data_IF_190004885319
#
_entry.id   IF_190004885319
#
_cell.length_a   1.000
_cell.length_b   1.000
_cell.length_c   1.000
_cell.angle_alpha   90.00
_cell.angle_beta   90.00
_cell.angle_gamma   90.00
#
_symmetry.space_group_name_H-M   'P 1'
#
loop_
_entity.id
_entity.type
_entity.pdbx_description
1 polymer ?
#
# COMPACT_ATOMS: atom_id res chain seq x y z
N UNK A 1 6.52 6.97 -13.50
CA UNK A 1 4.91 5.57 -13.00
C UNK A 1 4.50 5.28 -14.45
N UNK A 2 4.30 3.90 -13.84
CA UNK A 2 3.86 2.81 -14.99
C UNK A 2 2.06 2.13 -14.58
N UNK A 3 1.69 2.45 -15.55
CA UNK A 3 -0.16 1.66 -15.35
C UNK A 3 -0.28 0.35 -16.21
N UNK A 4 -0.25 -0.80 -15.23
CA UNK A 4 -0.39 -2.41 -15.94
C UNK A 4 -2.46 -2.40 -15.79
N UNK A 5 -2.80 -3.11 -17.05
CA UNK A 5 -3.98 -2.51 -17.05
C UNK A 5 -4.78 -4.44 -17.34
N UNK A 6 -5.60 -4.84 -16.47
CA UNK A 6 -6.25 -6.24 -16.45
C UNK A 6 -7.69 -6.03 -16.24
N UNK A 7 -8.39 -7.29 -17.11
CA UNK A 7 -9.77 -6.96 -17.12
C UNK A 7 -10.26 -5.75 -17.49
N UNK A 8 -10.18 -5.67 -18.36
CA UNK A 8 -10.79 -3.94 -19.20
C UNK A 8 -12.11 -3.89 -19.49
N UNK A 9 -12.96 -5.40 -19.77
CA UNK A 9 -13.97 -5.86 -20.20
C UNK A 9 -15.32 -5.57 -18.67
N UNK A 10 -14.63 -5.40 -17.92
CA UNK A 10 -15.38 -4.77 -16.75
C UNK A 10 -15.85 -3.20 -15.77
N UNK A 11 -16.40 -2.98 -15.91
CA UNK A 11 -17.08 -1.72 -15.85
C UNK A 11 -16.51 -1.26 -14.62
N UNK A 12 -16.49 -2.21 -13.52
CA UNK A 12 -16.15 -1.76 -11.57
C UNK A 12 -14.28 -1.31 -11.59
N UNK A 13 -13.84 -0.23 -11.61
CA UNK A 13 -12.67 0.12 -11.52
C UNK A 13 -11.42 -0.37 -10.31
N UNK A 14 -10.81 -1.15 -10.15
CA UNK A 14 -10.05 -1.50 -9.53
C UNK A 14 -8.21 -0.92 -9.65
N UNK A 15 -7.99 0.03 -8.42
CA UNK A 15 -6.76 0.74 -8.59
C UNK A 15 -5.92 -0.19 -7.07
N UNK A 16 -5.15 -0.51 -7.54
CA UNK A 16 -3.76 -1.53 -6.48
C UNK A 16 -2.34 -0.75 -6.60
N UNK A 17 -2.23 -0.12 -5.47
CA UNK A 17 -0.70 -0.02 -5.04
C UNK A 17 0.09 -0.69 -3.94
N UNK A 18 1.14 -1.15 -4.62
CA UNK A 18 2.57 -2.09 -3.70
C UNK A 18 3.01 -1.15 -2.73
N UNK A 19 3.98 -2.14 -1.89
CA UNK A 19 3.97 -1.39 -0.57
C UNK A 19 5.66 -0.46 -0.64
N UNK A 20 6.16 -0.47 -0.35
CA UNK A 20 7.60 0.56 -0.07
C UNK A 20 8.94 -0.80 -0.31
N UNK A 21 10.13 -0.46 -1.20
CA UNK A 21 11.43 -1.24 -1.62
C UNK A 21 11.10 -2.55 -2.34
N UNK A 22 9.77 -2.61 -2.62
CA UNK A 22 8.78 -3.60 -3.39
C UNK A 22 8.81 -3.46 -4.74
N UNK A 23 8.50 -4.10 -5.93
CA UNK A 23 8.02 -3.37 -7.19
C UNK A 23 6.33 -4.07 -7.32
N UNK A 24 6.02 -4.03 -8.60
CA UNK A 24 4.51 -4.12 -8.77
C UNK A 24 4.19 -5.86 -9.06
N UNK A 25 5.37 -6.46 -9.66
CA UNK A 25 5.39 -7.63 -9.68
C UNK A 25 4.77 -8.86 -9.05
N UNK A 26 5.15 -8.53 -7.58
CA UNK A 26 4.46 -8.90 -6.60
C UNK A 26 3.28 -9.30 -6.05
N UNK A 27 2.50 -8.29 -6.70
CA UNK A 27 1.24 -7.95 -7.08
C UNK A 27 0.43 -8.55 -8.33
N UNK A 28 1.07 -9.11 -9.11
CA UNK A 28 0.66 -9.95 -10.54
C UNK A 28 -0.16 -11.15 -10.32
N UNK A 29 -0.32 -11.66 -9.60
CA UNK A 29 -1.14 -12.80 -9.26
C UNK A 29 -2.36 -12.68 -8.41
N UNK A 30 -2.04 -11.67 -7.95
CA UNK A 30 -3.19 -10.96 -7.00
C UNK A 30 -4.24 -10.41 -8.27
N UNK A 31 -3.51 -9.07 -8.94
CA UNK A 31 -4.10 -8.37 -9.73
C UNK A 31 -5.24 -9.51 -11.23
N UNK A 32 -4.82 -9.98 -11.17
CA UNK A 32 -4.57 -11.11 -12.62
C UNK A 32 -6.03 -12.32 -12.11
N UNK A 33 -6.24 -12.50 -10.78
CA UNK A 33 -7.15 -12.84 -10.15
C UNK A 33 -7.90 -11.85 -9.75
N UNK A 34 -8.06 -10.54 -9.23
CA UNK A 34 -9.26 -9.77 -9.27
C UNK A 34 -9.54 -8.90 -10.85
N UNK A 35 -8.76 -9.29 -11.55
CA UNK A 35 -9.29 -9.18 -13.37
C UNK A 35 -10.30 -9.95 -13.66
N UNK A 36 -10.61 -11.05 -12.98
CA UNK A 36 -11.47 -11.62 -13.24
C UNK A 36 -12.94 -11.31 -12.87
N UNK A 37 -13.04 -10.10 -12.28
CA UNK A 37 -14.30 -9.44 -11.83
C UNK A 37 -14.45 -7.92 -12.22
N UNK A 38 -12.95 -7.42 -12.10
CA UNK A 38 -12.98 -5.87 -11.81
C UNK A 38 -11.89 -5.20 -13.39
N UNK A 39 -11.91 -4.52 -13.63
CA UNK A 39 -11.26 -3.32 -14.17
C UNK A 39 -9.47 -3.19 -13.37
N UNK A 40 -8.70 -4.08 -13.71
CA UNK A 40 -7.36 -3.62 -12.60
C UNK A 40 -6.42 -3.15 -13.29
N UNK A 41 -6.06 -1.71 -12.90
CA UNK A 41 -4.70 -0.58 -13.16
C UNK A 41 -4.32 -0.90 -11.54
N UNK A 42 -3.10 -1.79 -11.92
CA UNK A 42 -2.07 -1.70 -11.44
C UNK A 42 -0.80 -1.22 -11.13
N UNK A 43 -0.25 -0.29 -10.11
CA UNK A 43 0.72 0.77 -10.46
C UNK A 43 2.12 0.34 -10.17
N UNK A 44 3.03 0.64 -11.20
CA UNK A 44 4.11 0.39 -10.34
C UNK A 44 5.05 2.13 -10.44
N UNK A 45 5.29 2.06 -9.35
CA UNK A 45 5.85 3.75 -9.09
C UNK A 45 7.58 3.79 -9.56
N UNK A 46 7.55 4.94 -10.32
CA UNK A 46 9.36 5.25 -10.59
C UNK A 46 10.06 5.15 -9.25
N UNK A 47 11.22 4.86 -10.20
CA UNK A 47 12.38 4.03 -8.86
C UNK A 47 12.52 2.59 -8.35
N UNK A 48 11.10 2.06 -8.18
CA UNK A 48 10.54 1.04 -7.91
C UNK A 48 10.23 0.05 -9.35
N UNK A 49 10.42 0.52 -10.03
CA UNK A 49 10.40 -0.08 -11.85
C UNK A 49 10.91 -0.94 -12.64
N UNK A 50 11.22 -2.31 -12.08
CA UNK A 50 12.34 -2.87 -12.84
C UNK A 50 12.11 -2.77 -14.43
N UNK A 51 11.11 -2.72 -15.42
CA UNK A 51 10.82 -2.22 -16.41
C UNK A 51 11.16 -0.82 -16.53
N UNK A 52 11.18 0.25 -15.90
CA UNK A 52 11.78 1.50 -16.27
C UNK A 52 13.11 1.76 -15.25
N UNK A 53 14.02 0.83 -15.50
CA UNK A 53 14.59 1.49 -14.41
C UNK A 53 16.38 2.74 -14.39
N UNK A 54 15.65 3.57 -14.85
CA UNK A 54 16.26 5.10 -15.56
C UNK A 54 15.40 6.10 -14.03
N UNK A 55 14.01 5.33 -14.21
CA UNK A 55 13.34 6.24 -13.38
C UNK A 55 13.39 6.44 -11.60
N UNK A 56 13.13 7.55 -11.57
CA UNK A 56 13.48 7.92 -9.72
C UNK A 56 12.19 7.77 -8.83
N UNK A 57 12.00 7.52 -7.41
CA UNK A 57 11.11 7.55 -6.90
C UNK A 57 11.17 9.27 -6.45
N UNK A 58 10.32 10.08 -6.76
CA UNK A 58 10.64 11.65 -6.33
C UNK A 58 9.99 11.99 -4.78
N UNK A 59 8.42 11.40 -4.63
CA UNK A 59 7.78 11.54 -3.60
C UNK A 59 6.63 11.06 -3.99
N UNK A 60 5.78 11.03 -2.60
CA UNK A 60 4.59 9.98 -2.64
C UNK A 60 3.16 11.36 -3.29
N UNK A 61 3.01 12.31 -2.64
CA UNK A 61 2.34 13.10 -3.68
C UNK A 61 2.73 13.71 -5.01
N UNK A 62 4.12 13.61 -5.30
CA UNK A 62 4.13 13.33 -7.03
C UNK A 62 3.45 12.06 -7.62
N UNK A 63 3.69 10.81 -7.37
CA UNK A 63 3.28 9.70 -7.63
C UNK A 63 1.74 9.71 -7.46
N UNK A 64 0.94 10.72 -6.15
CA UNK A 64 -0.48 10.67 -5.87
C UNK A 64 -1.22 11.38 -6.64
N UNK A 65 -0.64 12.64 -7.50
CA UNK A 65 -1.06 13.79 -8.27
C UNK A 65 -0.54 13.11 -9.76
N UNK A 66 0.40 12.10 -9.91
CA UNK A 66 0.32 11.43 -11.40
C UNK A 66 -0.45 10.55 -11.57
N UNK A 67 -1.40 9.89 -10.35
CA UNK A 67 -2.07 8.72 -10.34
C UNK A 67 -3.38 9.70 -10.83
N UNK A 68 -3.80 10.48 -10.15
CA UNK A 68 -4.81 11.34 -10.13
C UNK A 68 -5.19 11.67 -11.30
N UNK A 69 -4.20 12.62 -12.32
CA UNK A 69 -4.14 13.23 -13.41
C UNK A 69 -4.91 11.71 -14.19
N UNK A 70 -3.83 10.89 -13.82
CA UNK A 70 -4.60 9.56 -15.03
C UNK A 70 -6.14 9.17 -15.20
N UNK A 71 -6.20 9.30 -13.72
CA UNK A 71 -7.60 8.06 -13.47
C UNK A 71 -8.64 9.15 -14.06
N UNK A 72 -8.57 10.73 -13.89
CA UNK A 72 -9.56 11.66 -14.09
C UNK A 72 -9.33 11.66 -15.56
N UNK A 73 -7.99 11.67 -16.63
CA UNK A 73 -8.26 11.91 -17.42
C UNK A 73 -8.74 10.73 -18.59
N UNK A 74 -8.75 9.08 -17.93
CA UNK A 74 -9.07 7.76 -18.67
C UNK A 74 -10.45 7.18 -17.94
N UNK A 75 -10.57 7.50 -16.73
CA UNK A 75 -12.20 7.02 -16.18
C UNK A 75 -12.80 8.26 -15.25
N UNK A 76 -12.65 9.97 -15.59
CA UNK A 76 -13.48 10.75 -15.47
C UNK A 76 -13.54 11.15 -14.05
N UNK A 77 -12.41 10.83 -13.20
CA UNK A 77 -11.91 10.89 -11.93
C UNK A 77 -12.80 9.66 -10.76
N UNK A 78 -13.31 8.55 -11.29
CA UNK A 78 -14.13 7.21 -10.49
C UNK A 78 -13.22 6.39 -10.33
N UNK A 79 -13.02 5.91 -9.04
CA UNK A 79 -12.19 4.43 -8.46
C UNK A 79 -13.38 4.07 -7.44
N UNK A 80 -13.93 2.69 -8.05
CA UNK A 80 -14.70 1.55 -7.31
C UNK A 80 -14.03 1.09 -6.61
N UNK A 81 -12.59 0.59 -6.35
CA UNK A 81 -11.98 0.40 -5.33
C UNK A 81 -10.26 0.89 -5.45
N UNK A 82 -10.11 1.03 -4.43
CA UNK A 82 -8.63 1.56 -4.10
C UNK A 82 -8.30 0.16 -2.98
N UNK A 83 -7.30 0.15 -3.48
CA UNK A 83 -6.13 -0.94 -2.47
C UNK A 83 -5.03 -0.81 -2.44
N UNK A 84 -4.07 -0.35 -1.08
CA UNK A 84 -3.30 -0.24 -1.13
C UNK A 84 -2.34 -0.93 0.08
N UNK A 85 -1.22 -1.44 -0.16
CA UNK A 85 -0.55 -2.18 0.96
C UNK A 85 0.30 -1.54 1.61
N UNK A 86 0.81 -1.75 2.67
CA UNK A 86 2.17 -1.38 3.11
C UNK A 86 2.14 0.22 3.26
N UNK A 87 3.21 0.53 2.95
CA UNK A 87 3.69 1.66 2.17
C UNK A 87 2.92 2.12 1.13
N UNK A 88 2.32 1.63 0.19
CA UNK A 88 1.02 1.96 -0.40
C UNK A 88 0.17 3.11 0.18
N UNK A 89 -0.08 2.46 1.11
CA UNK A 89 -1.16 2.87 2.04
C UNK A 89 -0.96 5.14 2.48
N UNK A 90 0.26 5.27 1.80
CA UNK A 90 0.67 6.34 2.18
C UNK A 90 0.18 7.35 0.54
N UNK A 91 0.40 6.62 -0.52
CA UNK A 91 -0.17 6.98 -1.62
C UNK A 91 -1.77 6.90 -1.66
N UNK A 92 -2.16 6.16 -1.30
CA UNK A 92 -3.43 6.04 -0.59
C UNK A 92 -4.18 7.25 0.06
N UNK A 93 -3.89 7.69 0.51
CA UNK A 93 -3.93 8.58 1.56
C UNK A 93 -3.93 9.84 0.99
N UNK A 94 -2.65 9.72 0.24
CA UNK A 94 -2.96 11.43 -1.03
C UNK A 94 -3.67 11.62 -2.17
N UNK A 95 -4.30 10.05 -2.68
CA UNK A 95 -5.21 9.85 -3.35
C UNK A 95 -6.27 9.88 -2.68
N UNK A 96 -6.78 9.42 -1.64
CA UNK A 96 -8.13 10.33 -1.28
C UNK A 96 -8.32 11.87 -0.70
N UNK A 97 -6.79 12.35 -1.03
CA UNK A 97 -7.01 13.79 -0.76
C UNK A 97 -7.07 14.59 -1.94
N UNK A 98 -7.17 14.08 -3.16
CA UNK A 98 -7.47 14.43 -4.38
C UNK A 98 -9.04 14.93 -4.40
N UNK A 99 -9.43 16.09 -4.40
CA UNK A 99 -10.89 16.35 -4.32
C UNK A 99 -11.67 16.05 -6.14
N UNK A 100 -10.81 16.15 -6.81
CA UNK A 100 -11.10 15.39 -8.28
C UNK A 100 -11.53 14.24 -8.11
N UNK A 101 -11.46 13.01 -7.13
CA UNK A 101 -11.72 11.97 -7.58
C UNK A 101 -13.07 11.28 -6.63
N UNK A 102 -13.74 10.56 -7.11
CA UNK A 102 -14.76 9.78 -6.47
C UNK A 102 -14.53 8.10 -6.21
N UNK A 103 -14.05 7.94 -4.88
CA UNK A 103 -13.80 6.48 -4.44
C UNK A 103 -14.94 5.92 -3.72
N UNK A 104 -15.30 4.80 -4.14
CA UNK A 104 -16.26 4.10 -3.25
C UNK A 104 -15.72 3.10 -1.76
N UNK A 105 -14.87 2.20 -2.40
CA UNK A 105 -14.35 0.98 -1.31
C UNK A 105 -12.84 1.57 -1.37
N UNK A 106 -12.31 1.68 -0.22
CA UNK A 106 -10.94 1.97 0.38
C UNK A 106 -10.02 0.78 1.11
N UNK A 107 -9.42 0.07 0.78
CA UNK A 107 -8.76 -0.73 1.55
C UNK A 107 -6.98 -0.68 1.71
N UNK A 108 -6.84 -0.32 2.82
CA UNK A 108 -5.69 -0.01 3.37
C UNK A 108 -4.54 -1.21 4.50
N UNK A 109 -4.28 -2.71 3.88
CA UNK A 109 -4.00 -3.96 4.27
C UNK A 109 -2.26 -3.40 4.52
N UNK A 110 -2.12 -3.81 6.24
CA UNK A 110 -0.88 -3.24 6.88
C UNK A 110 -0.48 -2.12 6.63
N UNK A 111 -1.24 -1.02 7.09
CA UNK A 111 -1.30 0.11 6.74
C UNK A 111 -0.15 0.48 8.52
N UNK A 112 0.46 1.31 7.75
CA UNK A 112 1.93 1.73 9.58
C UNK A 112 1.13 2.52 10.15
N UNK A 113 1.33 2.29 11.33
CA UNK A 113 0.66 2.97 12.61
C UNK A 113 1.66 4.07 13.02
N UNK A 114 2.73 3.92 12.96
CA UNK A 114 3.23 4.56 13.74
C UNK A 114 3.47 6.36 13.10
N UNK A 115 3.49 7.28 13.91
CA UNK A 115 3.14 8.59 14.13
C UNK A 115 4.90 9.27 14.22
N UNK A 116 5.53 9.75 12.98
CA UNK A 116 6.89 10.07 13.10
C UNK A 116 6.83 11.97 12.81
N UNK A 117 5.24 12.16 13.16
CA UNK A 117 5.53 13.32 13.34
C UNK A 117 6.29 14.58 14.10
N UNK A 118 6.46 13.80 15.55
CA UNK A 118 6.95 14.24 16.78
C UNK A 118 8.08 14.86 16.41
N UNK A 119 9.24 14.68 15.59
CA UNK A 119 10.27 14.80 15.15
C UNK A 119 10.52 16.13 14.91
N UNK A 120 10.48 17.24 15.45
CA UNK A 120 10.80 18.35 15.13
C UNK A 120 11.84 19.24 14.92
N UNK A 121 12.88 18.25 15.06
CA UNK A 121 14.55 19.33 14.76
C UNK A 121 14.62 18.44 13.46
N UNK A 122 15.34 19.71 12.45
CA UNK A 122 15.17 19.04 11.00
C UNK A 122 16.37 18.12 11.36
N UNK A 123 17.48 18.28 11.80
CA UNK A 123 18.48 17.88 12.06
C UNK A 123 18.00 15.93 12.42
N UNK A 124 17.57 15.82 13.62
CA UNK A 124 17.14 14.74 14.30
C UNK A 124 16.67 14.25 12.73
N UNK A 125 15.25 14.67 11.99
CA UNK A 125 14.53 14.24 11.35
C UNK A 125 15.37 13.42 9.99
N UNK A 126 16.97 14.17 9.71
CA UNK A 126 17.52 13.80 8.39
C UNK A 126 18.31 12.64 9.29
N UNK A 127 18.84 12.55 10.26
CA UNK A 127 19.75 11.44 11.40
C UNK A 127 18.70 10.20 11.05
N UNK A 128 17.39 10.31 11.45
CA UNK A 128 16.55 9.09 11.37
C UNK A 128 16.08 8.62 9.89
N UNK A 129 16.20 9.38 8.90
CA UNK A 129 15.74 9.15 7.70
C UNK A 129 16.89 8.51 7.04
N UNK A 130 18.16 8.85 7.22
CA UNK A 130 19.27 8.31 6.96
C UNK A 130 19.51 6.98 7.56
N UNK A 131 19.26 6.80 8.96
CA UNK A 131 19.42 5.44 9.93
C UNK A 131 18.88 4.26 9.50
N UNK A 132 17.28 4.98 9.03
CA UNK A 132 15.80 4.31 8.82
C UNK A 132 16.15 3.61 7.21
N UNK A 133 16.33 4.74 6.24
CA UNK A 133 16.90 3.91 5.04
C UNK A 133 17.85 3.28 5.10
N UNK A 134 19.39 3.11 5.80
CA UNK A 134 19.95 2.74 5.84
C UNK A 134 19.84 0.85 6.11
N UNK A 135 19.10 0.90 7.31
CA UNK A 135 18.39 -0.15 7.54
C UNK A 135 17.56 -1.04 7.23
N UNK A 136 16.79 -0.70 5.90
CA UNK A 136 15.93 -1.09 5.16
C UNK A 136 16.46 -0.62 3.60
N UNK A 137 17.51 -0.20 3.43
CA UNK A 137 18.02 -0.78 2.48
C UNK A 137 19.19 -1.70 2.69
N UNK A 138 19.73 -1.78 3.60
CA UNK A 138 20.53 -3.42 4.20
C UNK A 138 19.60 -4.04 4.40
N UNK A 139 18.52 -4.28 4.65
CA UNK A 139 17.89 -5.61 5.18
C UNK A 139 16.83 -6.06 4.06
N UNK A 140 16.27 -5.50 3.09
CA UNK A 140 15.52 -5.48 2.29
C UNK A 140 16.28 -5.21 0.54
N UNK A 141 16.22 -4.07 0.79
CA UNK A 141 16.96 -4.11 -0.83
C UNK A 141 18.07 -5.07 -1.17
N UNK A 142 18.86 -4.46 -0.26
CA UNK A 142 20.42 -5.34 -0.50
C UNK A 142 20.41 -6.50 0.28
N UNK A 143 19.22 -7.36 0.35
CA UNK A 143 19.70 -8.91 1.57
C UNK A 143 19.95 -9.44 0.57
N UNK A 144 21.35 -10.19 1.54
CA UNK A 144 21.84 -11.91 1.25
C UNK A 144 20.89 -12.43 1.70
N UNK A 145 21.49 -14.05 1.58
CA UNK A 145 20.35 -15.57 1.47
C UNK A 145 20.28 -15.33 3.22
N UNK A 146 21.19 -14.79 4.12
CA UNK A 146 20.84 -15.45 5.53
C UNK A 146 19.56 -13.98 6.06
N UNK A 147 20.12 -12.84 5.17
CA UNK A 147 19.38 -11.65 5.84
C UNK A 147 17.52 -12.07 5.10
N UNK A 148 17.39 -12.39 3.99
CA UNK A 148 16.81 -12.82 3.53
C UNK A 148 15.48 -14.19 4.22
N UNK A 149 16.06 -14.78 4.94
CA UNK A 149 15.36 -15.97 5.60
C UNK A 149 15.19 -15.06 6.63
N UNK A 150 15.86 -14.12 7.72
CA UNK A 150 15.40 -13.51 8.49
C UNK A 150 13.84 -12.55 8.11
N UNK A 151 14.37 -11.88 7.31
CA UNK A 151 12.90 -11.10 6.79
C UNK A 151 11.59 -11.89 6.31
N UNK A 152 11.52 -12.68 5.63
CA UNK A 152 10.63 -13.85 5.19
C UNK A 152 10.21 -14.22 6.99
N UNK A 153 10.94 -15.23 7.79
CA UNK A 153 10.38 -15.39 8.44
C UNK A 153 9.82 -14.17 9.62
N UNK A 154 10.38 -12.57 9.47
CA UNK A 154 9.56 -11.83 10.04
C UNK A 154 8.54 -11.74 10.05
N UNK A 155 8.50 -11.21 8.07
CA UNK A 155 7.25 -10.86 7.58
C UNK A 155 6.14 -12.06 7.58
N UNK A 156 6.23 -13.49 7.57
CA UNK A 156 5.78 -14.46 7.58
C UNK A 156 5.06 -14.36 5.88
N UNK A 157 6.39 -14.83 5.42
CA UNK A 157 6.43 -14.37 3.52
C UNK A 157 7.96 -15.67 3.50
N UNK A 158 7.43 -16.28 2.12
CA UNK A 158 8.42 -17.48 1.74
C UNK A 158 9.13 -16.82 1.23
N UNK A 159 10.71 -17.23 0.12
CA UNK A 159 11.90 -16.72 0.29
C UNK A 159 11.20 -16.57 -1.04
N UNK A 160 10.51 -17.14 -2.31
CA UNK A 160 9.78 -17.13 -3.47
C UNK A 160 9.08 -15.92 -3.58
N UNK A 161 7.61 -15.54 -2.64
CA UNK A 161 7.28 -14.26 -2.62
C UNK A 161 8.27 -13.14 -2.46
N UNK A 162 9.00 -13.09 -1.56
CA UNK A 162 10.39 -12.46 -1.51
C UNK A 162 11.07 -11.87 -2.77
N UNK A 163 11.65 -12.68 -3.37
CA UNK A 163 12.04 -12.76 -4.78
C UNK A 163 11.75 -12.06 -6.01
N UNK A 164 10.40 -12.77 -5.87
CA UNK A 164 9.33 -11.78 -6.70
C UNK A 164 8.95 -10.24 -6.21
N UNK A 165 9.11 -9.80 -5.30
CA UNK A 165 8.66 -8.45 -4.95
C UNK A 165 9.59 -7.64 -4.61
N UNK A 166 11.16 -8.21 -4.12
CA UNK A 166 11.96 -7.16 -4.14
C UNK A 166 13.10 -6.66 -5.01
N UNK A 167 12.58 -5.31 -5.50
CA UNK A 167 13.48 -4.52 -6.46
C UNK A 167 14.61 -4.44 -6.34
N UNK A 168 16.13 -5.10 -6.78
CA UNK A 168 17.43 -4.83 -5.92
C UNK A 168 18.03 -4.08 -6.32
N UNK A 169 17.60 -2.82 -7.84
CA UNK A 169 18.47 -1.91 -8.40
C UNK A 169 17.86 -0.68 -8.08
N UNK A 170 16.65 -0.78 -7.18
CA UNK A 170 16.28 0.43 -6.43
C UNK A 170 17.31 1.40 -6.13
N UNK A 171 17.61 2.83 -6.21
CA UNK A 171 18.80 3.43 -6.15
C UNK A 171 18.47 4.08 -4.61
N UNK A 172 19.66 4.18 -3.89
CA UNK A 172 19.56 4.84 -2.39
C UNK A 172 18.82 6.02 -2.45
N UNK A 173 18.78 7.01 -3.14
CA UNK A 173 17.77 8.19 -3.69
C UNK A 173 16.53 7.64 -3.73
N UNK A 174 16.21 6.67 -4.39
CA UNK A 174 14.41 6.19 -4.45
C UNK A 174 14.21 6.16 -2.92
N UNK A 175 14.79 5.26 -2.55
CA UNK A 175 14.36 5.01 -0.52
C UNK A 175 14.62 5.74 0.63
N UNK A 176 15.57 7.08 0.10
CA UNK A 176 15.64 8.62 0.91
C UNK A 176 14.47 9.01 0.65
N UNK A 177 13.95 9.38 -0.43
CA UNK A 177 12.86 9.81 -0.96
C UNK A 177 11.37 9.11 -0.33
N UNK A 178 11.47 8.38 -0.33
CA UNK A 178 10.04 7.12 0.09
C UNK A 178 9.99 6.99 1.66
N UNK A 179 11.16 7.11 2.64
CA UNK A 179 11.66 7.37 3.99
C UNK A 179 11.16 8.85 4.35
N UNK A 180 11.44 9.44 3.45
CA UNK A 180 11.10 11.30 3.67
C UNK A 180 9.68 11.08 4.05
N UNK A 181 8.42 10.82 3.52
CA UNK A 181 7.15 11.28 3.01
C UNK A 181 6.85 10.46 4.82
N UNK A 182 7.77 9.53 5.41
CA UNK A 182 7.02 9.26 6.35
C UNK A 182 7.24 9.67 7.62
N UNK A 183 7.75 10.82 7.96
CA UNK A 183 8.55 11.91 8.92
C UNK A 183 7.89 13.38 8.62
N UNK A 184 7.51 13.30 9.86
CA UNK A 184 6.90 15.55 10.25
C UNK A 184 5.39 15.37 9.52
N UNK A 185 4.92 14.02 9.04
CA UNK A 185 3.34 14.22 8.81
C UNK A 185 2.37 13.41 9.92
N UNK A 186 1.32 14.22 10.12
CA UNK A 186 -0.04 13.67 10.65
C UNK A 186 -0.63 12.95 10.06
N UNK A 187 -1.26 11.60 10.48
CA UNK A 187 -2.24 10.57 9.74
C UNK A 187 -3.64 12.11 9.60
N UNK A 188 -4.62 12.36 8.57
CA UNK A 188 -5.43 13.12 8.23
C UNK A 188 -6.60 12.17 8.35
N UNK A 189 -7.09 11.82 9.72
CA UNK A 189 -8.62 10.28 9.29
C UNK A 189 -9.93 11.48 9.03
N UNK A 190 -10.14 12.40 8.75
CA UNK A 190 -11.33 12.92 8.20
C UNK A 190 -11.18 12.76 6.63
N UNK A 191 -10.35 12.30 6.12
CA UNK A 191 -9.90 11.46 5.03
C UNK A 191 -11.02 10.37 5.07
N UNK A 192 -11.14 9.64 5.88
CA UNK A 192 -11.47 8.48 5.69
C UNK A 192 -13.33 8.25 5.65
N UNK A 193 -13.65 9.67 6.02
CA UNK A 193 -15.22 10.07 5.46
C UNK A 193 -15.57 9.95 4.26
N UNK A 194 -14.48 10.35 2.87
CA UNK A 194 -14.68 10.02 1.86
C UNK A 194 -15.02 8.81 1.00
N UNK A 195 -14.93 8.04 1.77
CA UNK A 195 -15.27 6.64 1.26
C UNK A 195 -15.66 5.87 2.19
N UNK A 196 -16.20 4.59 1.78
CA UNK A 196 -15.87 3.47 2.92
C UNK A 196 -14.60 3.02 3.23
N UNK A 197 -14.35 2.88 4.16
CA UNK A 197 -12.84 3.14 4.37
C UNK A 197 -12.80 1.48 5.05
N UNK A 198 -11.66 0.72 4.82
CA UNK A 198 -11.50 -0.94 5.74
C UNK A 198 -9.97 -1.00 5.75
N UNK A 199 -9.57 -1.16 6.90
CA UNK A 199 -8.17 -1.17 7.43
C UNK A 199 -7.89 -2.76 7.55
N UNK A 200 -6.97 -3.61 6.78
CA UNK A 200 -6.70 -4.57 6.97
C UNK A 200 -5.36 -4.90 7.49
N UNK A 201 -5.03 -6.19 8.80
CA UNK A 201 -4.12 -6.12 9.06
C UNK A 201 -3.77 -7.86 9.26
N UNK A 202 -2.98 -8.94 8.55
CA UNK A 202 -2.25 -9.78 9.33
C UNK A 202 -1.80 -9.86 10.47
N UNK A 203 -1.74 -10.87 11.54
CA UNK A 203 -1.54 -10.80 12.92
C UNK A 203 -0.65 -11.72 13.04
N UNK A 204 -0.31 -12.48 12.39
CA UNK A 204 1.13 -13.95 12.62
C UNK A 204 2.42 -13.61 13.10
N UNK A 205 2.77 -12.14 13.12
CA UNK A 205 4.22 -11.87 13.86
C UNK A 205 3.62 -10.92 14.70
N UNK A 206 4.69 -10.62 15.92
CA UNK A 206 4.71 -9.67 16.73
C UNK A 206 4.62 -8.60 16.61
N UNK A 207 4.93 -8.41 15.77
CA UNK A 207 4.95 -7.01 15.17
C UNK A 207 3.50 -6.34 14.66
N UNK A 208 2.81 -7.15 13.70
CA UNK A 208 1.58 -6.91 13.40
C UNK A 208 0.63 -6.67 14.55
N UNK A 209 0.81 -7.58 15.40
CA UNK A 209 0.08 -7.25 16.65
C UNK A 209 -0.07 -6.43 17.40
N UNK A 210 1.06 -5.63 17.41
CA UNK A 210 1.52 -4.25 18.06
C UNK A 210 0.81 -2.98 17.21
N UNK A 211 1.54 -3.25 15.47
CA UNK A 211 0.50 -2.51 14.71
C UNK A 211 -1.43 -2.12 14.95
N UNK A 212 -1.43 -3.43 15.13
CA UNK A 212 -3.11 -3.94 15.50
C UNK A 212 -3.64 -2.95 17.03
N UNK A 213 -3.08 -2.98 17.89
CA UNK A 213 -3.01 -2.63 18.73
C UNK A 213 -3.50 -1.00 18.28
N UNK A 214 -2.89 -0.53 17.46
CA UNK A 214 -3.02 1.06 17.68
C UNK A 214 -4.11 1.31 16.79
N UNK A 215 -4.25 0.50 15.48
CA UNK A 215 -5.83 0.45 15.33
C UNK A 215 -6.82 0.22 15.59
N UNK A 216 -6.68 -0.46 16.67
CA UNK A 216 -8.40 -0.79 17.59
C UNK A 216 -8.27 0.71 18.48
N UNK A 217 -6.98 1.34 19.06
CA UNK A 217 -7.50 2.43 19.55
C UNK A 217 -7.70 3.99 18.62
N UNK A 218 -7.35 3.66 17.53
CA UNK A 218 -8.32 5.11 16.21
C UNK A 218 -9.72 4.51 16.36
N UNK A 219 -10.18 2.97 16.64
CA UNK A 219 -11.28 2.58 16.77
C UNK A 219 -12.65 2.98 17.92
N UNK A 220 -11.66 3.19 18.84
CA UNK A 220 -11.80 3.47 20.28
C UNK A 220 -12.25 5.41 20.34
N UNK A 221 -11.47 6.10 19.37
CA UNK A 221 -11.35 7.32 19.15
C UNK A 221 -12.71 7.59 18.58
N UNK A 222 -13.06 6.43 17.56
CA UNK A 222 -14.30 7.33 17.10
C UNK A 222 -14.09 7.36 15.51
N UNK A 223 -12.78 7.00 15.02
CA UNK A 223 -12.55 7.34 13.65
C UNK A 223 -13.45 6.56 12.58
N UNK A 224 -14.11 6.70 11.26
CA UNK A 224 -14.63 6.31 10.66
C UNK A 224 -14.56 5.06 9.75
N UNK A 225 -14.06 4.07 10.13
CA UNK A 225 -13.51 3.01 9.39
C UNK A 225 -13.85 1.32 9.61
N UNK A 226 -13.83 0.35 9.20
CA UNK A 226 -14.30 -1.04 9.15
C UNK A 226 -12.63 -1.61 9.39
N UNK A 227 -12.36 -2.37 10.56
CA UNK A 227 -10.67 -3.34 10.62
C UNK A 227 -11.45 -4.58 10.66
N UNK A 228 -10.70 -5.43 10.01
CA UNK A 228 -10.35 -6.69 10.15
C UNK A 228 -9.12 -7.45 10.25
N UNK A 229 -9.36 -7.95 10.90
CA UNK A 229 -7.63 -8.76 11.05
C UNK A 229 -7.66 -10.19 10.49
N UNK A 230 -6.43 -11.17 10.55
CA UNK A 230 -6.40 -12.11 9.53
C UNK A 230 -5.20 -13.22 10.63
N UNK A 231 -5.69 -13.93 11.47
CA UNK A 231 -4.78 -14.14 12.58
C UNK A 231 -3.76 -15.20 11.77
N UNK A 232 -3.47 -15.53 10.41
CA UNK A 232 -2.87 -16.32 9.80
C UNK A 232 -1.90 -15.86 9.30
N UNK A 233 -2.17 -14.35 8.62
CA UNK A 233 -1.88 -14.26 7.87
C UNK A 233 -0.48 -12.95 7.84
N UNK A 234 0.81 -13.20 7.32
CA UNK A 234 1.60 -12.20 7.67
C UNK A 234 1.51 -10.51 6.77
N UNK A 235 2.44 -10.11 6.73
CA UNK A 235 2.61 -8.66 6.67
C UNK A 235 2.22 -8.50 4.76
N UNK A 236 1.38 -7.74 4.45
CA UNK A 236 0.67 -8.06 3.13
C UNK A 236 0.66 -9.77 2.20
N UNK A 237 0.71 -10.84 3.21
CA UNK A 237 0.89 -11.81 2.85
C UNK A 237 -0.72 -12.93 2.01
N UNK A 238 -1.99 -11.89 2.42
CA UNK A 238 -2.82 -12.48 1.84
C UNK A 238 -3.43 -11.96 0.73
N UNK A 239 -2.75 -10.70 -0.20
CA UNK A 239 -2.97 -10.14 -1.56
C UNK A 239 -1.30 -11.12 -1.86
N UNK A 240 -0.03 -10.53 -1.28
CA UNK A 240 0.81 -11.60 -2.10
C UNK A 240 1.15 -13.28 -2.56
N UNK A 241 0.01 -13.74 -1.61
CA UNK A 241 0.39 -15.27 -1.22
C UNK A 241 -0.90 -16.29 -1.65
N UNK A 242 -2.52 -15.34 -1.12
CA UNK A 242 -3.63 -16.00 -0.81
C UNK A 242 -4.40 -15.18 -2.23
N UNK A 243 -4.34 -15.21 -3.54
CA UNK A 243 -5.22 -14.25 -4.22
C UNK A 243 -6.60 -14.19 -4.44
N UNK A 244 -6.89 -15.68 -4.56
CA UNK A 244 -8.61 -16.56 -4.10
C UNK A 244 -8.85 -15.60 -2.89
N UNK A 245 -8.20 -15.97 -1.67
CA UNK A 245 -9.44 -15.29 -0.58
C UNK A 245 -9.00 -14.07 -0.44
N UNK A 246 -8.16 -13.31 -0.82
CA UNK A 246 -7.94 -12.23 -1.40
C UNK A 246 -9.02 -11.46 -1.82
N UNK A 247 -9.28 -11.85 -3.07
CA UNK A 247 -10.50 -11.73 -3.87
C UNK A 247 -11.90 -11.52 -3.07
N UNK A 248 -12.44 -13.06 -2.48
CA UNK A 248 -13.23 -12.78 -1.96
C UNK A 248 -13.65 -11.75 -0.60
N UNK A 249 -12.53 -11.52 0.18
CA UNK A 249 -12.34 -10.60 1.08
C UNK A 249 -12.98 -8.87 0.33
N UNK A 250 -12.09 -8.86 -1.01
CA UNK A 250 -12.05 -7.83 -1.39
C UNK A 250 -14.07 -7.40 -1.74
N UNK A 251 -14.72 -8.53 -2.82
CA UNK A 251 -15.39 -8.50 -3.25
C UNK A 251 -16.69 -8.20 -2.25
N UNK A 252 -16.80 -8.75 -0.73
CA UNK A 252 -17.63 -9.03 0.18
C UNK A 252 -17.22 -7.30 0.27
N UNK A 253 -16.25 -6.40 1.10
CA UNK A 253 -16.00 -5.48 1.29
C UNK A 253 -16.62 -4.01 0.04
N UNK A 254 -16.24 -4.52 -1.05
CA UNK A 254 -17.36 -3.80 -1.77
C UNK A 254 -18.72 -3.58 -1.79
N UNK A 255 -19.24 -4.66 -1.91
CA UNK A 255 -20.61 -5.33 -2.11
C UNK A 255 -21.69 -4.52 -1.04
N UNK A 256 -21.15 -4.12 0.66
CA UNK A 256 -21.05 -4.01 1.44
C UNK A 256 -21.03 -2.58 1.26
N UNK A 257 -20.03 -1.90 0.71
CA UNK A 257 -19.51 0.06 0.65
C UNK A 257 -21.34 0.21 -0.34
N UNK A 258 -21.50 -0.89 -1.54
CA UNK A 258 -22.10 -0.39 -2.29
C UNK A 258 -23.60 -0.52 -1.84
N UNK A 259 -23.99 -1.60 -0.60
CA UNK A 259 -25.37 -1.21 0.38
C UNK A 259 -25.46 -0.49 0.96
N UNK A 260 -24.56 0.61 1.66
CA UNK A 260 -24.29 1.45 2.15
C UNK A 260 -24.61 3.07 1.48
N UNK A 261 -24.12 2.95 0.36
CA UNK A 261 -24.45 4.26 -0.61
C UNK A 261 -25.87 3.75 -1.10
N UNK A 262 -26.77 2.84 -0.91
CA UNK A 262 -28.42 2.54 -2.05
C UNK A 262 -29.43 2.98 -0.39
N UNK A 263 -28.47 3.55 0.79
CA UNK A 263 -29.35 3.81 2.16
C UNK A 263 -29.59 5.13 2.43
#
# INVERSE_FOLDING_TARGET
MKYFEFGQEHPELMVMLHGGGVCYRGALPVAEEMAKTYHVVLVAYDGFNPDEPETQFRSVPDEARRLGDYIVERYGGKIDILYGVSYGTFVLMDVLADKRLTITTTIANGMPTMDYADIKSPVLQNLYIFFLTGFSYWLIGKAGPIRKKLVCKMMGRTEESFDRIVYKDATWQSWVNQDKYMIGRHRNFDLFKRTDMYIWHGIASSTEKKLAKHVRAWQDKGYAFTYKVFPNMGHGTLAGEHPQDFSKEVQAAHQCSLQKEKR
#
